data_IF_728355352510
#
_entry.id   IF_728355352510
#
_cell.length_a   1.000
_cell.length_b   1.000
_cell.length_c   1.000
_cell.angle_alpha   90.00
_cell.angle_beta   90.00
_cell.angle_gamma   90.00
#
_symmetry.space_group_name_H-M   'P 1'
#
loop_
_entity.id
_entity.type
_entity.pdbx_description
1 polymer ?
#
# COMPACT_ATOMS: atom_id res chain seq x y z
N UNK A 1 7.20 -10.25 -13.76
CA UNK A 1 7.98 -9.88 -12.98
C UNK A 1 7.15 -9.81 -11.34
N UNK A 2 7.14 -10.11 -10.55
CA UNK A 2 6.62 -10.16 -9.09
C UNK A 2 5.67 -8.67 -9.29
N UNK A 3 4.55 -8.39 -9.20
CA UNK A 3 3.67 -7.33 -9.37
C UNK A 3 2.80 -7.34 -7.68
N UNK A 4 2.73 -5.96 -6.94
CA UNK A 4 1.49 -6.04 -6.08
C UNK A 4 0.89 -4.87 -6.33
N UNK A 5 -0.72 -4.62 -6.13
CA UNK A 5 -1.25 -3.72 -6.42
C UNK A 5 -1.76 -2.94 -5.37
N UNK A 6 -1.73 -1.55 -4.89
CA UNK A 6 -1.85 -0.98 -2.97
C UNK A 6 -2.89 -0.31 -3.82
N UNK A 7 -4.05 0.20 -3.00
CA UNK A 7 -5.32 0.93 -2.91
C UNK A 7 -4.90 1.89 -2.22
N UNK A 8 -5.48 2.90 -2.64
CA UNK A 8 -5.56 4.75 -1.71
C UNK A 8 -6.80 4.46 -0.99
N UNK A 9 -6.36 4.54 0.19
CA UNK A 9 -7.30 4.53 0.99
C UNK A 9 -7.32 6.21 1.82
N UNK A 10 -8.50 6.55 2.25
CA UNK A 10 -8.68 7.65 3.26
C UNK A 10 -8.48 7.24 4.81
N UNK A 11 -7.79 7.91 5.73
CA UNK A 11 -7.55 7.66 6.78
C UNK A 11 -8.54 8.36 7.51
N UNK A 12 -9.88 9.52 7.20
CA UNK A 12 -10.19 9.98 7.46
C UNK A 12 -9.43 11.66 7.91
N UNK A 13 -10.13 13.13 7.69
CA UNK A 13 -9.18 14.66 8.06
C UNK A 13 -8.32 15.01 7.37
N UNK A 14 -8.98 14.20 5.62
CA UNK A 14 -7.89 14.69 4.47
C UNK A 14 -6.72 13.63 4.24
N UNK A 15 -6.37 12.65 5.20
CA UNK A 15 -5.12 12.07 5.10
C UNK A 15 -5.53 10.61 4.24
N UNK A 16 -4.08 9.81 3.88
CA UNK A 16 -4.36 9.00 3.03
C UNK A 16 -3.06 8.10 3.35
N UNK A 17 -3.83 6.62 2.91
CA UNK A 17 -2.47 5.43 2.85
C UNK A 17 -2.64 4.64 1.79
N UNK A 18 -1.63 3.23 1.99
CA UNK A 18 -1.77 2.57 1.58
C UNK A 18 -2.38 1.23 1.61
N UNK A 19 -3.49 0.69 0.96
CA UNK A 19 -4.18 -0.37 1.79
C UNK A 19 -3.68 -2.03 0.80
N UNK A 20 -3.16 -2.85 1.34
CA UNK A 20 -2.63 -3.76 1.17
C UNK A 20 -3.63 -4.73 0.47
N UNK A 21 -4.25 -5.55 -0.26
CA UNK A 21 -5.58 -6.52 -0.37
C UNK A 21 -4.75 -8.12 0.78
N UNK A 22 -5.98 -8.77 0.45
CA UNK A 22 -6.32 -9.35 1.69
C UNK A 22 -4.63 -10.82 0.96
N UNK A 23 -4.75 -10.59 0.09
CA UNK A 23 -3.62 -11.80 -0.80
C UNK A 23 -2.25 -11.80 -0.56
N UNK A 24 -2.23 -10.30 -0.67
CA UNK A 24 -0.99 -9.94 -0.60
C UNK A 24 -0.46 -9.93 0.76
N UNK A 25 -1.07 -9.57 1.69
CA UNK A 25 -1.33 -9.48 3.19
C UNK A 25 -0.82 -10.57 3.60
N UNK A 26 -0.94 -11.83 3.28
CA UNK A 26 -1.04 -12.94 3.57
C UNK A 26 0.32 -13.82 3.16
N UNK A 27 0.59 -13.26 1.94
CA UNK A 27 1.96 -14.14 0.89
C UNK A 27 2.76 -13.44 1.15
N UNK A 28 2.86 -11.84 1.14
CA UNK A 28 4.26 -11.17 1.17
C UNK A 28 4.33 -10.28 2.33
N UNK A 29 3.32 -9.77 2.59
CA UNK A 29 3.61 -8.99 4.06
C UNK A 29 3.87 -9.48 5.43
N UNK A 30 2.74 -10.70 4.60
CA UNK A 30 2.67 -11.53 6.50
C UNK A 30 2.28 -11.59 8.08
N UNK A 31 3.47 -10.34 8.20
CA UNK A 31 3.12 -9.90 9.48
C UNK A 31 3.06 -8.41 9.58
N UNK A 32 2.57 -7.65 10.90
CA UNK A 32 2.42 -6.69 11.45
C UNK A 32 4.03 -6.04 11.64
N UNK A 33 4.56 -4.42 11.35
CA UNK A 33 5.66 -4.03 11.64
C UNK A 33 6.61 -5.05 10.32
N UNK A 34 6.24 -5.05 9.75
CA UNK A 34 7.05 -5.44 8.37
C UNK A 34 7.83 -3.99 7.95
N UNK A 35 9.07 -4.18 7.62
CA UNK A 35 9.34 -3.12 7.06
C UNK A 35 9.52 -2.93 4.94
N UNK A 36 8.86 -2.07 5.20
CA UNK A 36 8.45 -2.08 3.16
C UNK A 36 9.14 -0.32 3.15
N UNK A 37 10.14 -0.62 2.14
CA UNK A 37 10.63 0.40 1.42
C UNK A 37 9.87 0.60 0.14
N UNK A 38 9.36 1.78 -0.05
CA UNK A 38 8.53 2.54 -1.34
C UNK A 38 9.34 3.36 -2.24
N UNK A 39 10.12 2.21 -3.53
CA UNK A 39 10.43 3.52 -4.18
C UNK A 39 9.69 4.36 -5.54
N UNK A 40 9.18 5.38 -5.16
CA UNK A 40 8.42 6.21 -5.87
C UNK A 40 8.81 6.75 -7.09
N UNK A 41 10.37 7.58 -7.24
CA UNK A 41 10.92 8.16 -8.20
C UNK A 41 12.27 7.89 -8.10
N UNK A 42 13.25 8.05 -9.03
CA UNK A 42 14.30 7.65 -9.33
C UNK A 42 15.33 7.90 -7.83
N UNK A 43 15.07 9.18 -6.92
CA UNK A 43 15.55 9.84 -5.91
C UNK A 43 14.98 9.72 -4.65
N UNK A 44 13.74 9.19 -4.93
CA UNK A 44 12.54 9.28 -3.52
C UNK A 44 12.29 8.12 -3.20
N UNK A 45 12.30 8.36 -1.95
CA UNK A 45 12.60 6.33 -1.20
C UNK A 45 11.81 6.91 0.18
N UNK A 46 10.85 5.96 0.56
CA UNK A 46 9.55 5.98 1.49
C UNK A 46 10.10 4.95 2.42
N UNK A 47 10.55 5.18 3.46
CA UNK A 47 10.19 4.06 4.33
C UNK A 47 9.10 3.85 5.37
N UNK A 48 8.76 2.66 5.16
CA UNK A 48 7.17 2.68 6.44
C UNK A 48 7.06 1.30 6.25
N UNK A 49 6.27 0.90 7.28
CA UNK A 49 6.08 -0.71 7.69
C UNK A 49 4.44 -0.93 7.66
N UNK A 50 4.45 -2.44 7.78
CA UNK A 50 2.90 -2.91 8.03
C UNK A 50 2.38 -2.56 9.13
N UNK A 51 0.94 -1.82 9.08
CA UNK A 51 0.03 -1.35 10.26
C UNK A 51 -1.48 -2.02 9.83
N UNK A 52 -2.41 -2.04 10.56
CA UNK A 52 -3.58 -2.91 10.89
C UNK A 52 -2.98 -4.32 10.69
N UNK A 53 -4.54 -4.56 10.31
CA UNK A 53 -3.90 -6.54 9.76
C UNK A 53 -4.44 -7.00 10.96
N UNK A 54 -4.36 -8.29 11.31
CA UNK A 54 -4.21 -9.28 12.53
C UNK A 54 -2.87 -9.59 13.02
N UNK A 55 -2.93 -9.28 14.39
CA UNK A 55 -2.04 -9.63 14.80
C UNK A 55 -0.60 -10.89 14.79
N UNK A 56 0.46 -10.89 14.86
CA UNK A 56 1.25 -12.12 14.78
C UNK A 56 0.99 -13.25 14.94
N UNK A 57 0.12 -13.69 15.95
CA UNK A 57 -0.28 -14.70 17.12
C UNK A 57 -1.23 -15.34 15.92
N UNK A 58 -0.52 -16.67 15.95
CA UNK A 58 -1.15 -17.97 15.14
C UNK A 58 -2.60 -18.76 15.93
N UNK A 59 -2.51 -18.44 16.76
CA UNK A 59 -4.08 -18.32 17.27
C UNK A 59 -5.44 -17.58 17.06
N UNK A 60 -5.27 -15.98 16.72
CA UNK A 60 -6.15 -15.64 15.87
C UNK A 60 -6.46 -15.81 14.85
N UNK A 61 -5.36 -16.68 13.76
CA UNK A 61 -5.40 -17.49 12.12
C UNK A 61 -6.50 -18.41 12.32
N UNK A 62 -6.57 -18.93 13.37
CA UNK A 62 -7.27 -20.24 13.65
C UNK A 62 -9.04 -19.99 13.32
N UNK A 63 -9.31 -19.04 14.37
CA UNK A 63 -11.16 -18.91 14.46
C UNK A 63 -11.48 -17.76 14.03
N UNK A 64 -11.06 -16.83 13.16
CA UNK A 64 -11.44 -15.80 12.54
C UNK A 64 -10.88 -15.46 11.75
N UNK A 65 -12.04 -15.55 10.65
CA UNK A 65 -11.90 -14.72 9.29
C UNK A 65 -11.44 -13.15 9.26
N UNK A 66 -9.98 -13.65 9.22
CA UNK A 66 -9.32 -11.89 9.01
C UNK A 66 -9.87 -11.40 7.92
N UNK A 67 -11.17 -10.45 7.78
CA UNK A 67 -11.14 -9.56 6.58
C UNK A 67 -10.65 -8.44 6.22
N UNK A 68 -9.24 -8.07 7.29
CA UNK A 68 -8.48 -6.96 6.80
C UNK A 68 -7.70 -6.85 6.44
N UNK A 69 -6.81 -6.70 5.82
CA UNK A 69 -5.77 -6.32 5.25
C UNK A 69 -4.77 -5.48 5.92
N UNK A 70 -3.14 -5.72 5.40
CA UNK A 70 -2.19 -4.49 6.05
C UNK A 70 -2.36 -3.79 5.16
N UNK A 71 -1.89 -2.14 6.05
CA UNK A 71 -1.91 -0.28 5.84
C UNK A 71 -0.30 -0.09 5.38
N UNK A 72 0.26 0.35 4.59
CA UNK A 72 1.07 1.52 4.85
C UNK A 72 1.01 2.60 4.74
N UNK A 73 1.51 3.47 6.09
CA UNK A 73 0.83 4.76 6.59
C UNK A 73 1.78 5.77 6.77
N UNK A 74 2.50 6.27 6.48
CA UNK A 74 3.39 7.44 6.75
C UNK A 74 3.23 8.77 6.68
N UNK A 75 3.47 9.96 6.82
CA UNK A 75 3.08 11.30 6.48
C UNK A 75 3.73 11.72 4.82
N UNK A 76 5.01 11.05 4.36
CA UNK A 76 5.71 11.20 3.07
C UNK A 76 4.65 10.32 2.22
N UNK A 77 4.08 9.18 2.41
CA UNK A 77 2.95 8.52 1.71
C UNK A 77 1.66 9.47 1.68
N UNK A 78 1.08 10.28 2.80
CA UNK A 78 -0.14 10.84 2.25
C UNK A 78 0.24 12.34 1.50
N UNK A 79 1.71 12.78 1.53
CA UNK A 79 2.34 13.70 1.23
C UNK A 79 2.33 13.62 -0.92
N UNK A 80 2.75 12.36 -0.84
CA UNK A 80 2.88 11.38 -2.28
C UNK A 80 1.78 11.28 -3.34
N UNK A 81 0.73 11.24 -1.99
CA UNK A 81 -0.71 10.41 -3.25
C UNK A 81 -0.80 12.04 -3.13
N UNK A 82 -1.01 13.15 -1.95
CA UNK A 82 -1.32 14.24 -3.00
C UNK A 82 -0.77 14.97 -3.96
N UNK A 83 0.43 14.73 -3.63
CA UNK A 83 0.98 15.03 -5.15
C UNK A 83 0.52 14.96 -6.31
N UNK A 84 0.83 13.93 -6.31
CA UNK A 84 0.21 12.65 -7.40
C UNK A 84 -1.44 12.51 -8.26
N UNK A 85 -2.03 13.40 -7.23
CA UNK A 85 -3.39 13.24 -7.09
C UNK A 85 -3.91 12.02 -7.40
N UNK A 86 -3.55 11.28 -6.82
CA UNK A 86 -4.30 9.93 -6.43
C UNK A 86 -5.46 9.57 -5.90
N UNK A 87 -5.26 10.51 -4.54
CA UNK A 87 -6.82 10.52 -3.86
C UNK A 87 -7.36 11.06 -4.66
N UNK A 88 -7.92 11.67 -5.81
CA UNK A 88 -9.15 11.91 -6.51
C UNK A 88 -9.40 11.17 -7.32
N UNK A 89 -10.62 9.98 -6.88
CA UNK A 89 -11.45 9.08 -7.26
C UNK A 89 -12.42 9.09 -7.20
N UNK A 90 -13.78 8.31 -8.18
CA UNK A 90 -14.75 8.15 -7.97
C UNK A 90 -15.29 7.52 -6.36
N UNK A 91 -16.17 7.81 -5.52
CA UNK A 91 -16.69 6.76 -4.45
C UNK A 91 -17.22 5.38 -5.31
N UNK A 92 -16.40 4.77 -4.08
CA UNK A 92 -15.79 2.77 -4.17
C UNK A 92 -15.31 2.51 -5.36
N UNK A 93 -14.55 3.65 -5.72
CA UNK A 93 -13.23 2.87 -6.77
C UNK A 93 -11.94 3.90 -7.03
N UNK A 94 -11.76 3.68 -5.76
CA UNK A 94 -9.82 4.28 -4.68
C UNK A 94 -9.27 3.71 -6.16
N UNK A 95 -8.30 4.85 -6.52
CA UNK A 95 -7.15 4.43 -7.05
C UNK A 95 -6.27 3.23 -7.02
N UNK A 96 -6.15 2.59 -7.50
CA UNK A 96 -5.19 1.66 -7.44
C UNK A 96 -3.78 1.33 -8.25
N UNK A 97 -2.35 1.78 -7.34
CA UNK A 97 -1.66 1.75 -7.83
C UNK A 97 -0.37 0.40 -7.83
N UNK A 98 0.18 0.23 -8.75
CA UNK A 98 1.20 -1.03 -9.22
C UNK A 98 2.49 -0.58 -8.71
N UNK A 99 3.32 -1.78 -8.36
CA UNK A 99 4.49 -1.48 -7.78
C UNK A 99 5.31 -2.98 -8.33
N UNK A 100 6.65 -3.20 -8.75
CA UNK A 100 7.16 -3.93 -9.12
C UNK A 100 7.94 -4.63 -7.28
N UNK A 101 7.70 -5.58 -6.89
CA UNK A 101 8.15 -6.51 -5.72
C UNK A 101 9.54 -6.66 -6.26
N UNK A 102 10.49 -6.00 -5.30
CA UNK A 102 12.31 -6.27 -5.29
C UNK A 102 12.47 -7.20 -4.17
N UNK A 103 12.37 -8.20 -3.92
CA UNK A 103 12.30 -9.14 -2.65
C UNK A 103 13.76 -8.92 -1.91
N UNK A 104 13.29 -8.64 -0.62
CA UNK A 104 14.53 -8.97 0.60
C UNK A 104 14.12 -9.65 1.47
N UNK A 105 15.08 -10.91 2.02
CA UNK A 105 14.64 -11.73 3.29
C UNK A 105 13.98 -11.38 4.58
N UNK A 106 14.21 -9.85 4.67
CA UNK A 106 14.06 -9.18 6.04
C UNK A 106 13.41 -7.99 5.50
N UNK A 107 13.13 -7.02 4.12
CA UNK A 107 12.60 -5.75 3.99
C UNK A 107 12.00 -6.16 2.52
N UNK A 108 11.07 -5.69 2.63
CA UNK A 108 9.91 -5.27 1.13
C UNK A 108 10.36 -4.14 0.13
N UNK A 109 10.64 -4.22 -0.78
CA UNK A 109 11.26 -2.85 -1.57
C UNK A 109 10.12 -3.19 -2.64
N UNK A 110 9.29 -2.08 -2.74
CA UNK A 110 8.18 -1.69 -3.94
C UNK A 110 8.33 -0.76 -4.34
N UNK A 111 8.96 -0.77 -5.80
CA UNK A 111 8.76 -0.08 -6.95
C UNK A 111 8.41 0.90 -8.18
N UNK A 112 7.59 1.46 -7.89
CA UNK A 112 5.98 2.40 -8.29
C UNK A 112 6.89 1.82 -9.97
N UNK A 113 5.86 1.85 -10.28
CA UNK A 113 5.69 0.84 -11.77
C UNK A 113 5.26 2.44 -12.76
N UNK A 114 4.58 3.16 -12.38
CA UNK A 114 4.08 4.21 -13.19
C UNK A 114 2.24 4.14 -13.48
N UNK A 115 2.48 2.83 -13.61
CA UNK A 115 0.78 2.33 -13.09
C UNK A 115 -0.30 2.42 -12.34
N UNK A 116 -1.06 2.74 -12.80
CA UNK A 116 -2.54 3.31 -12.31
C UNK A 116 -3.68 3.11 -12.79
N UNK A 117 -4.89 3.18 -11.86
CA UNK A 117 -5.99 2.90 -12.34
C UNK A 117 -7.10 3.37 -11.55
N UNK A 118 -8.15 3.90 -11.72
CA UNK A 118 -9.31 4.52 -11.02
C UNK A 118 -8.44 6.26 -11.00
N UNK A 119 -7.53 6.84 -10.62
CA UNK A 119 -7.36 7.81 -10.80
C UNK A 119 -7.86 8.86 -11.95
N UNK A 120 -8.87 9.95 -11.70
CA UNK A 120 -9.75 10.53 -12.27
C UNK A 120 -8.69 11.40 -12.94
N UNK A 121 -7.68 12.32 -11.88
CA UNK A 121 -7.47 13.76 -12.06
C UNK A 121 -5.79 13.01 -13.24
N UNK A 122 -5.79 12.13 -13.65
CA UNK A 122 -5.06 12.16 -14.80
C UNK A 122 -5.31 13.34 -15.19
N UNK A 123 -4.05 14.59 -15.30
CA UNK A 123 -3.64 15.52 -16.18
C UNK A 123 -2.98 14.96 -17.19
N UNK A 124 -3.56 14.23 -18.47
CA UNK A 124 -2.47 14.30 -19.52
C UNK A 124 -1.54 15.51 -19.65
N UNK A 125 -0.40 15.50 -19.83
CA UNK A 125 1.05 16.20 -19.78
C UNK A 125 0.92 15.42 -21.36
#
# INVERSE_FOLDING_TARGET
>A
MNTTTLTVQSCGNGKFRLGVNTNDSSTIFQKRYRKVVLKIEKNRVIDTETTCGPPNDKEVLKNKKCKKGYDLYAKKIDQWIKSNHFHCYRERQPTKIEFQIIKSNSTIILKFTGNTRNNRCKCYN
#
